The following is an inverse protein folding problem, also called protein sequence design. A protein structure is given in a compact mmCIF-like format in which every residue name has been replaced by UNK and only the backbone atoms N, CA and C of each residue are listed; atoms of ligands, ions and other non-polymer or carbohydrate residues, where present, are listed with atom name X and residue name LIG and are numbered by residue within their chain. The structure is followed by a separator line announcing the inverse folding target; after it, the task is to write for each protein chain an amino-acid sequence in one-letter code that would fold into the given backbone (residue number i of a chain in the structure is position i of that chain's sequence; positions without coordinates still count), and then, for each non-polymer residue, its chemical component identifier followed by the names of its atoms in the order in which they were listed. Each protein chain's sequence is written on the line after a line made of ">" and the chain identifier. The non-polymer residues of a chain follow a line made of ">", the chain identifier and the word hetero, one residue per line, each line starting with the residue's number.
data_IF_233939803842
#
_entry.id   IF_233939803842
#
_cell.length_a   1.000
_cell.length_b   1.000
_cell.length_c   1.000
_cell.angle_alpha   90.00
_cell.angle_beta   90.00
_cell.angle_gamma   90.00
#
_symmetry.space_group_name_H-M   'P 1'
#
loop_
_entity.id
_entity.type
_entity.pdbx_description
1 polymer ?
#
# COMPACT_ATOMS: atom_id res chain seq x y z
N UNK A 1 -15.97 -13.88 -20.11
CA UNK A 1 -14.51 -13.57 -20.01
C UNK A 1 -14.16 -12.20 -20.19
N UNK A 2 -13.62 -11.61 -20.08
CA UNK A 2 -13.74 -9.86 -20.17
C UNK A 2 -12.11 -9.56 -20.52
N UNK A 3 -12.11 -9.44 -21.82
CA UNK A 3 -10.87 -8.56 -23.33
C UNK A 3 -10.66 -7.67 -22.77
N UNK A 4 -11.28 -6.59 -22.22
CA UNK A 4 -10.89 -5.05 -22.51
C UNK A 4 -10.88 -4.50 -20.72
N UNK A 5 -10.05 -5.56 -20.01
CA UNK A 5 -10.20 -5.26 -18.53
C UNK A 5 -9.33 -4.42 -18.07
N UNK A 6 -8.35 -3.71 -18.79
CA UNK A 6 -7.76 -1.98 -18.30
C UNK A 6 -6.77 -1.59 -19.18
N UNK A 7 -6.39 -0.26 -19.67
CA UNK A 7 -5.79 0.60 -20.34
C UNK A 7 -4.93 -0.34 -20.95
N UNK A 8 -3.71 -1.60 -20.28
CA UNK A 8 -2.66 -2.12 -20.96
C UNK A 8 -3.84 -2.94 -22.05
N UNK A 9 -5.11 -3.06 -22.06
CA UNK A 9 -5.62 -4.42 -23.07
C UNK A 9 -6.36 -3.30 -24.12
N UNK A 10 -6.42 -2.10 -23.76
CA UNK A 10 -7.13 -1.28 -24.45
C UNK A 10 -6.30 -0.61 -25.66
N UNK A 11 -4.76 -0.54 -25.05
CA UNK A 11 -4.34 0.60 -25.79
C UNK A 11 -3.62 -0.31 -27.23
N UNK A 12 -3.21 -1.45 -27.16
CA UNK A 12 -2.99 -1.95 -28.12
C UNK A 12 -3.75 -2.12 -29.37
N UNK A 13 -5.18 -2.25 -28.79
CA UNK A 13 -6.23 -2.68 -29.69
C UNK A 13 -6.50 -1.29 -30.60
N UNK A 14 -7.14 -0.16 -29.69
CA UNK A 14 -7.43 1.39 -30.23
C UNK A 14 -6.13 1.78 -30.96
N UNK A 15 -5.11 1.49 -31.19
CA UNK A 15 -3.57 1.81 -31.84
C UNK A 15 -4.05 0.83 -33.03
N UNK A 16 -4.10 -0.45 -32.95
CA UNK A 16 -4.26 -0.81 -34.39
C UNK A 16 -5.77 -0.69 -35.06
N UNK A 17 -6.94 -0.39 -34.24
CA UNK A 17 -7.88 -0.03 -34.95
C UNK A 17 -7.73 1.33 -35.56
N UNK A 18 -7.00 1.96 -34.96
CA UNK A 18 -6.74 3.77 -35.88
C UNK A 18 -5.79 3.47 -37.21
N UNK A 19 -4.66 2.31 -37.04
CA UNK A 19 -3.78 2.61 -38.29
C UNK A 19 -3.72 1.30 -39.00
N UNK A 20 -5.80 1.23 -38.97
CA UNK A 20 -6.38 -0.42 -39.73
C UNK A 20 -5.31 -1.14 -40.03
N UNK A 21 -4.64 -1.43 -39.00
CA UNK A 21 -3.30 -2.63 -39.00
C UNK A 21 -4.15 -3.96 -39.57
N UNK A 22 -3.13 -4.34 -40.66
CA UNK A 22 -3.43 -5.56 -40.97
C UNK A 22 -2.55 -6.65 -40.13
N UNK A 23 -1.71 -6.76 -39.33
CA UNK A 23 -0.76 -7.38 -38.54
C UNK A 23 -0.49 -6.58 -37.51
N UNK A 24 -0.66 -7.30 -36.49
CA UNK A 24 -0.60 -6.73 -35.21
C UNK A 24 0.61 -8.11 -34.35
N UNK A 25 1.37 -7.36 -33.28
CA UNK A 25 2.75 -8.24 -32.43
C UNK A 25 1.48 -9.01 -31.63
N UNK A 26 1.49 -10.09 -31.23
CA UNK A 26 1.15 -11.01 -29.77
C UNK A 26 1.57 -10.71 -28.61
N UNK A 27 0.43 -10.27 -27.63
CA UNK A 27 0.51 -9.63 -26.56
C UNK A 27 -0.57 -10.48 -25.53
N UNK A 28 -0.45 -10.23 -24.35
CA UNK A 28 -1.85 -10.75 -23.93
C UNK A 28 -3.33 -10.57 -24.09
N UNK A 29 -2.97 -9.56 -24.39
CA UNK A 29 -4.44 -9.26 -25.55
C UNK A 29 -4.82 -9.31 -27.01
N UNK A 30 -4.26 -9.69 -27.72
CA UNK A 30 -4.64 -10.42 -28.93
C UNK A 30 -4.44 -11.52 -29.04
N UNK A 31 -3.85 -12.41 -27.94
CA UNK A 31 -3.77 -14.12 -27.95
C UNK A 31 -4.91 -14.24 -27.44
N UNK A 32 -5.41 -13.91 -26.54
CA UNK A 32 -7.05 -14.04 -25.86
C UNK A 32 -8.35 -13.38 -26.61
N UNK A 33 -8.08 -12.52 -27.62
CA UNK A 33 -8.93 -11.95 -28.81
C UNK A 33 -8.31 -13.61 -29.65
N UNK A 34 -7.54 -14.05 -30.28
CA UNK A 34 -7.55 -15.10 -30.61
C UNK A 34 -7.53 -16.36 -30.49
N UNK A 35 -7.44 -16.80 -29.41
CA UNK A 35 -7.96 -17.86 -28.70
C UNK A 35 -9.28 -18.22 -28.04
N UNK A 36 -10.11 -16.70 -27.84
CA UNK A 36 -11.00 -16.77 -27.72
C UNK A 36 -12.05 -17.10 -28.30
N UNK A 37 -11.75 -15.94 -29.20
CA UNK A 37 -13.08 -15.35 -30.49
C UNK A 37 -12.31 -15.70 -31.74
N UNK A 38 -11.37 -16.39 -31.86
CA UNK A 38 -10.68 -16.08 -32.98
C UNK A 38 -10.33 -15.44 -34.09
N UNK A 39 -9.79 -14.23 -33.20
CA UNK A 39 -9.83 -13.08 -33.98
C UNK A 39 -8.42 -13.33 -34.64
N UNK A 40 -8.10 -13.14 -36.07
CA UNK A 40 -6.30 -13.08 -36.38
C UNK A 40 -6.30 -14.57 -36.62
N UNK A 41 -5.16 -14.57 -37.77
CA UNK A 41 -4.54 -15.92 -38.19
C UNK A 41 -2.76 -15.66 -37.80
N UNK A 42 -2.33 -16.65 -37.31
CA UNK A 42 -1.24 -16.87 -36.76
C UNK A 42 -0.16 -16.87 -38.10
N UNK A 43 0.55 -15.65 -37.88
CA UNK A 43 1.86 -15.36 -38.96
C UNK A 43 3.07 -15.89 -37.61
N UNK A 44 4.05 -16.72 -38.14
CA UNK A 44 4.50 -16.98 -37.48
C UNK A 44 4.21 -17.07 -35.92
N UNK A 45 5.07 -17.61 -35.02
CA UNK A 45 5.13 -17.18 -33.41
C UNK A 45 5.03 -16.18 -33.20
N UNK A 46 4.74 -14.59 -33.51
CA UNK A 46 5.27 -13.59 -33.67
C UNK A 46 4.01 -12.44 -33.82
N UNK A 47 3.15 -12.91 -34.54
CA UNK A 47 2.02 -11.91 -35.21
C UNK A 47 1.20 -12.97 -35.66
N UNK A 48 0.00 -11.93 -35.82
CA UNK A 48 -1.87 -12.18 -36.22
C UNK A 48 -1.63 -11.06 -37.18
N UNK A 49 -2.04 -11.69 -38.17
CA UNK A 49 -3.01 -11.24 -39.61
C UNK A 49 -4.40 -10.82 -39.38
N UNK A 50 -4.85 -9.57 -39.26
CA UNK A 50 -6.38 -9.35 -39.44
C UNK A 50 -6.74 -9.00 -40.39
N UNK A 51 -7.78 -9.42 -40.92
CA UNK A 51 -8.84 -9.05 -42.01
C UNK A 51 -9.40 -7.84 -41.35
N UNK A 52 -10.49 -7.13 -42.14
CA UNK A 52 -11.23 -5.54 -42.05
C UNK A 52 -12.36 -5.71 -40.95
N UNK A 53 -13.13 -7.33 -41.11
CA UNK A 53 -13.86 -7.49 -40.52
C UNK A 53 -13.77 -7.98 -39.20
N UNK A 54 -12.41 -8.73 -39.05
CA UNK A 54 -11.69 -9.01 -37.38
C UNK A 54 -11.73 -7.23 -36.99
N UNK A 55 -10.94 -6.72 -37.38
CA UNK A 55 -10.84 -5.07 -36.42
C UNK A 55 -12.29 -4.97 -36.26
N UNK A 56 -12.97 -4.77 -37.36
CA UNK A 56 -14.06 -3.88 -37.25
C UNK A 56 -14.87 -4.75 -35.89
N UNK A 57 -14.73 -6.32 -36.22
CA UNK A 57 -15.65 -6.57 -34.74
C UNK A 57 -15.14 -6.53 -33.31
N UNK A 58 -13.67 -6.26 -33.51
CA UNK A 58 -12.74 -5.88 -32.25
C UNK A 58 -13.13 -4.45 -31.86
N UNK A 59 -13.30 -3.60 -32.63
CA UNK A 59 -14.06 -2.41 -32.64
C UNK A 59 -15.13 -2.62 -31.93
N UNK A 60 -16.07 -3.04 -32.61
CA UNK A 60 -17.89 -3.24 -31.50
C UNK A 60 -17.28 -3.99 -30.38
N UNK A 61 -16.51 -4.96 -30.65
CA UNK A 61 -16.73 -5.38 -29.35
C UNK A 61 -16.27 -4.49 -27.87
N UNK A 62 -14.90 -3.56 -27.95
CA UNK A 62 -14.37 -2.27 -27.48
C UNK A 62 -15.24 -1.85 -27.28
N UNK A 63 -16.55 -1.14 -27.86
CA UNK A 63 -17.41 0.06 -27.53
C UNK A 63 -18.20 -0.64 -27.30
N UNK A 64 -18.91 -2.29 -27.19
CA UNK A 64 -19.75 -2.82 -26.24
C UNK A 64 -19.27 -2.66 -24.82
N UNK A 65 -18.20 -3.77 -25.21
CA UNK A 65 -17.94 -4.08 -23.34
C UNK A 65 -17.45 -2.69 -22.41
N UNK A 66 -16.95 -1.54 -23.47
CA UNK A 66 -15.97 -0.73 -22.50
C UNK A 66 -16.62 0.98 -22.78
N UNK A 67 -17.91 0.87 -23.50
CA UNK A 67 -18.67 2.34 -24.17
C UNK A 67 -17.25 3.23 -24.71
N UNK A 68 -16.15 2.95 -25.26
CA UNK A 68 -15.29 3.44 -25.93
C UNK A 68 -15.28 3.13 -27.20
N UNK A 69 -15.04 4.44 -27.79
CA UNK A 69 -14.79 4.50 -29.46
C UNK A 69 -13.29 4.47 -29.76
N UNK A 70 -13.29 4.10 -30.66
CA UNK A 70 -11.49 3.76 -30.83
C UNK A 70 -11.28 4.53 -31.41
N UNK A 71 -12.15 5.17 -32.84
CA UNK A 71 -11.82 6.03 -33.35
C UNK A 71 -11.95 7.52 -32.90
N UNK A 72 -12.57 7.79 -31.98
CA UNK A 72 -13.35 9.00 -30.86
C UNK A 72 -11.76 9.15 -29.98
N UNK A 73 -11.54 8.45 -28.82
CA UNK A 73 -11.52 8.50 -27.46
C UNK A 73 -9.79 8.74 -28.02
N UNK A 74 -9.12 10.00 -27.71
CA UNK A 74 -7.47 10.92 -27.58
C UNK A 74 -6.88 9.39 -26.74
N UNK A 75 -5.92 9.56 -27.35
CA UNK A 75 -4.62 9.07 -26.42
C UNK A 75 -4.42 9.53 -25.60
N UNK A 76 -4.27 10.54 -25.02
CA UNK A 76 -4.05 11.50 -24.14
C UNK A 76 -5.39 11.03 -23.05
N UNK A 77 -6.33 11.04 -23.49
CA UNK A 77 -7.78 10.40 -22.90
C UNK A 77 -7.56 9.32 -22.39
N UNK A 78 -6.63 8.07 -23.13
CA UNK A 78 -6.25 6.60 -22.32
C UNK A 78 -4.94 7.02 -21.23
N UNK A 79 -4.49 8.02 -21.18
CA UNK A 79 -3.24 8.33 -20.63
C UNK A 79 -3.59 9.29 -19.38
N UNK A 80 -4.77 10.25 -19.06
CA UNK A 80 -5.24 10.86 -18.39
C UNK A 80 -5.27 10.74 -17.13
N UNK A 81 -6.09 11.64 -15.76
CA UNK A 81 -6.39 11.41 -14.65
C UNK A 81 -7.61 10.87 -14.77
N UNK A 82 -8.05 10.11 -13.87
CA UNK A 82 -8.99 9.37 -13.56
C UNK A 82 -10.34 10.19 -13.56
N UNK A 83 -10.58 11.13 -13.50
CA UNK A 83 -11.99 11.96 -13.33
C UNK A 83 -12.39 12.19 -14.54
N UNK A 84 -11.45 12.46 -15.61
CA UNK A 84 -11.98 12.44 -16.78
C UNK A 84 -11.98 11.59 -17.88
N UNK A 85 -11.84 10.11 -17.60
CA UNK A 85 -12.18 9.02 -17.84
C UNK A 85 -13.91 8.99 -17.27
N UNK A 86 -14.10 8.97 -16.24
CA UNK A 86 -15.09 8.92 -15.58
C UNK A 86 -16.41 9.69 -16.04
N UNK A 87 -15.91 11.15 -16.26
CA UNK A 87 -17.09 12.09 -17.00
C UNK A 87 -17.57 11.37 -18.36
N UNK A 88 -16.99 10.27 -18.75
CA UNK A 88 -17.24 10.02 -20.68
C UNK A 88 -17.65 8.61 -20.85
N UNK A 89 -17.23 7.87 -20.21
CA UNK A 89 -17.06 6.61 -19.92
C UNK A 89 -18.64 5.87 -18.70
N UNK A 90 -19.64 5.59 -19.97
CA UNK A 90 -20.36 4.75 -18.91
C UNK A 90 -20.08 3.57 -17.62
N UNK A 91 -18.95 3.28 -17.98
CA UNK A 91 -18.25 2.06 -17.40
C UNK A 91 -17.25 2.39 -16.26
N UNK A 92 -17.42 2.62 -14.80
CA UNK A 92 -16.61 3.06 -13.76
C UNK A 92 -15.26 1.55 -13.81
N UNK A 93 -15.94 0.50 -14.07
CA UNK A 93 -15.06 -0.53 -14.13
C UNK A 93 -13.85 -0.62 -14.79
N UNK A 94 -14.03 0.36 -15.80
CA UNK A 94 -12.76 0.62 -16.75
C UNK A 94 -11.52 1.39 -15.40
N UNK A 95 -12.18 2.34 -15.04
CA UNK A 95 -10.94 2.92 -14.02
C UNK A 95 -11.12 2.10 -12.92
N UNK A 96 -9.75 1.15 -12.76
CA UNK A 96 -9.96 0.26 -12.16
C UNK A 96 -8.47 0.35 -11.01
N UNK A 97 -8.86 2.18 -10.67
CA UNK A 97 -8.51 2.20 -9.35
C UNK A 97 -9.94 2.31 -8.18
N UNK A 98 -9.56 1.31 -7.34
CA UNK A 98 -10.67 1.98 -6.47
C UNK A 98 -11.09 2.88 -6.18
N UNK A 99 -12.01 3.51 -5.48
CA UNK A 99 -12.40 4.85 -4.40
C UNK A 99 -10.85 4.31 -2.90
N UNK A 100 -11.19 3.37 -2.53
CA UNK A 100 -10.14 2.66 -1.32
C UNK A 100 -8.60 2.58 -2.17
N UNK A 101 -8.34 2.63 -3.27
CA UNK A 101 -6.81 2.78 -3.72
C UNK A 101 -6.23 4.48 -3.30
N UNK A 102 -6.83 5.25 -3.35
CA UNK A 102 -6.44 6.57 -2.87
C UNK A 102 -6.74 7.73 -1.53
N UNK A 103 -7.72 6.17 -0.61
CA UNK A 103 -8.12 7.35 0.53
C UNK A 103 -7.33 6.26 1.18
N UNK A 104 -6.84 7.46 2.68
CA UNK A 104 -6.37 6.30 3.91
C UNK A 104 -7.26 6.96 4.83
N UNK A 105 -6.93 5.87 5.80
CA UNK A 105 -7.08 6.55 7.45
C UNK A 105 -5.95 6.78 8.30
N UNK A 106 -6.16 7.79 9.13
CA UNK A 106 -5.35 8.57 9.73
C UNK A 106 -5.81 9.06 11.18
N UNK A 107 -4.89 8.92 12.24
CA UNK A 107 -5.63 9.94 13.28
C UNK A 107 -4.63 10.23 13.80
N UNK A 108 -4.79 11.24 15.63
CA UNK A 108 -3.74 11.82 15.93
C UNK A 108 -4.27 11.57 17.75
N UNK A 109 -3.47 11.53 18.53
CA UNK A 109 -3.77 11.31 19.85
C UNK A 109 -4.54 12.78 20.39
N UNK A 110 -3.96 14.15 19.91
CA UNK A 110 -5.08 14.79 20.31
C UNK A 110 -5.97 15.45 20.04
N UNK A 111 -6.15 14.36 19.20
CA UNK A 111 -7.40 14.49 18.02
C UNK A 111 -7.19 16.01 17.27
N UNK A 112 -6.60 16.72 17.15
CA UNK A 112 -6.14 17.23 15.74
C UNK A 112 -4.98 16.61 15.17
N UNK A 113 -4.80 16.80 13.75
CA UNK A 113 -3.94 16.23 12.56
C UNK A 113 -3.79 17.46 11.84
N UNK A 114 -2.59 17.56 11.59
CA UNK A 114 -1.99 18.74 10.58
C UNK A 114 -2.14 17.72 8.97
N UNK A 115 -2.52 17.97 8.02
CA UNK A 115 -2.19 17.56 6.82
C UNK A 115 -2.07 18.58 5.56
N UNK A 116 -1.79 18.34 4.70
CA UNK A 116 -1.14 19.17 3.55
C UNK A 116 -1.99 20.59 3.20
N UNK A 117 -3.69 20.33 3.50
CA UNK A 117 -4.41 21.11 2.83
C UNK A 117 -5.07 22.00 4.25
N UNK A 118 -4.35 21.49 5.89
CA UNK A 118 -5.05 22.51 6.72
C UNK A 118 -4.98 21.76 8.34
N UNK A 119 -5.38 22.04 9.10
CA UNK A 119 -5.46 21.43 10.30
C UNK A 119 -7.38 20.74 10.40
N UNK A 120 -7.32 19.27 10.50
CA UNK A 120 -8.47 18.64 11.14
C UNK A 120 -8.69 18.14 12.27
N UNK A 121 -9.70 18.12 12.92
CA UNK A 121 -10.18 17.64 14.18
C UNK A 121 -11.15 16.26 14.26
N UNK A 122 -10.40 15.21 14.65
CA UNK A 122 -11.79 14.16 14.49
C UNK A 122 -11.87 13.88 16.49
N UNK A 123 -13.14 12.87 16.49
CA UNK A 123 -13.64 12.69 17.90
C UNK A 123 -12.25 11.98 18.72
N UNK A 124 -12.47 12.13 20.08
CA UNK A 124 -11.60 10.77 20.74
C UNK A 124 -11.61 9.46 19.91
N UNK A 125 -11.20 8.79 20.14
CA UNK A 125 -11.13 7.17 19.63
C UNK A 125 -12.08 6.96 18.05
N UNK A 126 -12.09 8.15 17.72
CA UNK A 126 -12.39 8.82 15.94
C UNK A 126 -11.07 8.36 15.31
N UNK A 127 -11.22 8.05 13.74
CA UNK A 127 -10.31 8.65 12.73
C UNK A 127 -10.75 9.33 11.51
N UNK A 128 -9.65 9.42 10.59
CA UNK A 128 -10.45 10.41 9.13
C UNK A 128 -10.37 9.85 8.38
N UNK A 129 -11.08 9.56 7.09
CA UNK A 129 -10.29 9.15 5.90
C UNK A 129 -10.28 9.92 5.07
N UNK A 130 -9.16 10.60 4.44
CA UNK A 130 -8.71 11.59 3.72
C UNK A 130 -7.60 10.97 2.38
N UNK A 131 -7.82 11.78 1.37
CA UNK A 131 -7.07 11.41 0.19
C UNK A 131 -5.43 11.04 0.55
N UNK A 132 -5.04 9.88 0.12
CA UNK A 132 -3.44 9.64 0.18
C UNK A 132 -2.34 10.86 0.11
N UNK A 133 -2.79 11.57 -0.64
CA UNK A 133 -1.88 13.34 -1.19
C UNK A 133 -2.01 14.03 0.11
N UNK A 134 -2.46 14.30 1.08
CA UNK A 134 -3.13 15.13 2.50
C UNK A 134 -1.73 15.01 2.83
N UNK A 135 -1.23 13.41 3.18
CA UNK A 135 0.18 13.37 3.96
C UNK A 135 1.49 13.43 2.95
N UNK A 136 1.50 14.42 2.25
CA UNK A 136 2.57 14.40 1.17
C UNK A 136 3.33 15.81 2.04
N UNK A 137 4.40 16.27 2.20
CA UNK A 137 5.25 17.14 2.84
C UNK A 137 5.04 17.13 4.65
N UNK A 138 4.28 15.95 5.40
CA UNK A 138 4.84 15.68 6.47
C UNK A 138 6.31 15.64 6.49
N UNK A 139 6.80 15.55 7.26
CA UNK A 139 7.95 15.46 7.91
C UNK A 139 8.19 13.93 8.66
N UNK A 140 7.34 13.39 9.47
CA UNK A 140 7.19 12.01 10.24
C UNK A 140 5.80 11.60 10.02
N UNK A 141 5.47 10.18 9.92
CA UNK A 141 4.17 9.40 10.24
C UNK A 141 4.67 8.22 11.03
N UNK A 142 3.85 8.06 11.43
CA UNK A 142 3.30 6.48 12.32
C UNK A 142 2.62 5.86 11.77
N UNK A 143 3.04 4.28 11.18
CA UNK A 143 2.07 3.68 10.46
C UNK A 143 1.98 2.51 11.45
N UNK A 144 0.95 2.25 11.96
CA UNK A 144 0.21 1.54 12.66
C UNK A 144 -0.38 0.23 11.85
N UNK A 145 -0.05 -1.32 12.50
CA UNK A 145 -0.42 -2.28 12.21
C UNK A 145 -1.78 -2.28 11.49
N UNK A 146 -2.21 -2.46 13.04
CA UNK A 146 -4.16 -3.00 12.63
C UNK A 146 -4.88 -1.62 13.13
N UNK A 147 -6.10 -1.94 11.99
CA UNK A 147 -7.27 -1.08 12.33
C UNK A 147 -7.74 -1.05 14.02
N UNK A 148 -7.98 -1.63 14.82
CA UNK A 148 -8.36 -1.76 16.02
C UNK A 148 -7.90 -0.55 16.93
N UNK A 149 -6.26 -0.72 17.07
CA UNK A 149 -5.34 0.12 17.12
C UNK A 149 -5.78 1.63 16.95
N UNK A 150 -6.41 1.83 15.59
CA UNK A 150 -5.98 3.51 15.31
C UNK A 150 -7.45 3.74 15.50
N UNK A 151 -8.53 3.32 16.31
CA UNK A 151 -9.75 3.73 16.90
C UNK A 151 -9.25 3.54 18.49
N UNK A 152 -8.06 3.03 19.06
CA UNK A 152 -7.49 3.00 20.44
C UNK A 152 -6.48 3.65 20.53
N UNK A 153 -6.35 4.84 20.16
CA UNK A 153 -4.89 4.65 20.08
C UNK A 153 -4.48 5.93 21.31
N UNK A 154 -5.57 6.52 21.86
CA UNK A 154 -5.45 6.89 23.20
C UNK A 154 -5.16 5.89 24.62
N UNK A 155 -5.68 4.51 24.18
CA UNK A 155 -5.60 3.62 24.84
C UNK A 155 -4.09 3.16 25.47
N UNK A 156 -2.77 3.75 24.27
CA UNK A 156 -2.01 3.00 24.98
C UNK A 156 -1.15 4.25 25.31
N UNK A 157 -0.11 4.17 25.94
CA UNK A 157 0.71 4.79 26.72
C UNK A 157 2.06 5.00 26.01
N UNK A 158 1.79 5.96 24.65
CA UNK A 158 2.55 6.35 23.84
C UNK A 158 4.23 7.32 24.25
N UNK A 159 5.22 6.61 23.57
CA UNK A 159 6.60 8.15 23.95
C UNK A 159 6.12 9.02 23.55
N UNK A 160 6.78 10.35 24.82
CA UNK A 160 6.43 11.88 24.37
C UNK A 160 7.09 12.01 23.10
N UNK A 161 8.20 11.51 22.35
CA UNK A 161 8.68 11.98 21.07
C UNK A 161 7.53 11.88 20.32
N UNK A 162 6.45 11.10 20.20
CA UNK A 162 5.44 10.93 18.88
C UNK A 162 4.34 11.16 19.02
N UNK A 163 4.17 11.55 20.49
CA UNK A 163 2.57 11.93 20.41
C UNK A 163 1.94 13.08 19.55
N UNK A 164 2.70 14.05 19.36
CA UNK A 164 2.35 14.84 18.22
C UNK A 164 2.04 14.33 16.68
N UNK A 165 2.77 13.25 16.21
CA UNK A 165 2.89 12.93 15.27
C UNK A 165 1.28 12.01 14.33
N UNK A 166 1.39 12.18 13.27
CA UNK A 166 -0.35 11.44 12.89
C UNK A 166 0.22 10.28 12.63
N UNK A 167 -0.74 9.35 12.95
CA UNK A 167 -0.91 7.83 12.98
C UNK A 167 -1.84 7.55 11.52
N UNK A 168 -0.75 6.47 10.82
CA UNK A 168 -1.38 6.39 9.29
C UNK A 168 -1.72 4.59 9.14
N UNK A 169 -2.85 3.84 9.21
CA UNK A 169 -3.30 3.12 9.46
C UNK A 169 -2.41 2.09 7.99
N UNK A 170 -1.42 0.71 8.21
CA UNK A 170 -0.96 0.58 7.06
C UNK A 170 -1.63 -0.46 6.15
N UNK A 171 -3.37 -0.46 5.76
CA UNK A 171 -4.10 -0.73 5.04
C UNK A 171 -4.75 -2.19 5.62
N UNK A 172 -6.13 -2.41 4.90
CA UNK A 172 -6.61 -3.78 4.77
C UNK A 172 -7.30 -3.82 3.38
N UNK A 173 -8.07 -4.96 3.14
CA UNK A 173 -8.90 -5.12 1.42
C UNK A 173 -9.66 -3.97 1.34
N UNK A 174 -10.36 -2.76 2.55
CA UNK A 174 -11.18 -1.87 2.22
C UNK A 174 -9.97 -0.26 2.31
N UNK A 175 -9.32 -0.03 2.76
CA UNK A 175 -7.94 0.90 2.50
C UNK A 175 -6.76 -0.21 2.11
N UNK A 176 -6.38 0.12 0.47
CA UNK A 176 -5.83 -1.04 -0.02
C UNK A 176 -4.50 -0.45 -0.01
N UNK A 177 -3.65 -1.04 0.17
CA UNK A 177 -1.78 -0.89 1.00
C UNK A 177 -1.34 -0.45 -0.26
N UNK A 178 -1.87 0.18 -1.22
CA UNK A 178 -1.56 0.83 -2.71
C UNK A 178 -2.01 2.60 -2.55
N UNK A 179 -2.84 2.95 -1.48
CA UNK A 179 -3.14 4.19 -1.09
C UNK A 179 -2.16 4.25 0.03
N UNK A 180 -1.66 3.48 0.89
CA UNK A 180 -0.81 3.65 1.90
C UNK A 180 0.78 4.05 0.95
N UNK A 181 0.98 3.06 0.17
CA UNK A 181 2.01 3.28 -0.47
C UNK A 181 2.13 4.84 -1.34
N UNK A 182 1.11 5.12 -1.95
CA UNK A 182 0.98 6.84 -1.97
C UNK A 182 1.13 7.71 -1.40
N UNK A 183 0.53 7.48 0.02
CA UNK A 183 0.62 8.23 1.30
C UNK A 183 1.94 8.65 1.39
N UNK A 184 2.83 7.17 1.64
CA UNK A 184 4.05 7.04 1.88
C UNK A 184 5.00 7.78 0.73
N UNK A 185 4.72 8.30 -0.32
CA UNK A 185 5.48 8.22 -1.49
C UNK A 185 5.96 10.12 -0.85
N UNK A 186 5.07 11.02 -0.63
CA UNK A 186 5.32 12.11 0.05
C UNK A 186 5.76 12.15 1.73
N UNK A 187 6.11 11.13 2.04
CA UNK A 187 6.26 11.24 3.38
C UNK A 187 7.73 11.24 3.45
N UNK A 188 8.73 11.69 4.55
CA UNK A 188 10.23 11.99 4.67
C UNK A 188 10.50 10.91 5.40
N UNK A 189 10.24 10.82 6.63
CA UNK A 189 9.90 9.34 7.69
C UNK A 189 8.85 9.01 7.98
N UNK A 190 9.28 7.29 8.49
CA UNK A 190 7.90 6.65 8.59
C UNK A 190 8.08 5.73 9.83
N UNK A 191 7.50 6.32 10.96
CA UNK A 191 8.06 5.05 11.97
C UNK A 191 7.01 4.08 12.65
N UNK A 192 7.25 2.59 12.30
CA UNK A 192 6.09 1.94 12.50
C UNK A 192 5.73 1.17 13.37
N UNK A 193 4.61 1.25 14.04
CA UNK A 193 3.92 0.57 15.08
C UNK A 193 3.90 -1.04 14.77
N UNK A 194 4.19 -2.26 15.12
CA UNK A 194 3.91 -3.41 14.39
C UNK A 194 3.33 -4.47 15.69
N UNK A 195 2.68 -5.16 15.15
CA UNK A 195 2.85 -6.44 16.32
C UNK A 195 4.51 -6.77 16.74
N UNK A 196 4.70 -6.75 17.93
CA UNK A 196 6.49 -7.06 18.43
C UNK A 196 6.14 -8.66 18.30
N UNK A 197 6.56 -9.00 16.98
CA UNK A 197 6.66 -10.36 16.97
C UNK A 197 8.04 -10.16 15.58
N UNK A 198 8.70 -11.47 15.34
CA UNK A 198 9.74 -11.63 14.05
C UNK A 198 8.55 -11.20 12.54
N UNK A 199 7.70 -10.82 12.32
CA UNK A 199 7.02 -10.70 10.96
C UNK A 199 7.05 -9.35 11.34
N UNK A 200 6.37 -8.57 12.06
CA UNK A 200 6.46 -6.95 12.53
C UNK A 200 7.83 -6.63 12.44
N UNK A 201 8.67 -6.98 12.80
CA UNK A 201 9.97 -6.39 13.09
C UNK A 201 10.54 -6.69 11.44
N UNK A 202 10.39 -7.73 10.69
CA UNK A 202 10.62 -7.97 9.79
C UNK A 202 10.25 -7.16 8.45
N UNK A 203 8.83 -6.44 9.05
CA UNK A 203 8.11 -5.64 7.62
C UNK A 203 8.66 -4.58 8.09
N UNK A 204 9.12 -3.95 9.17
CA UNK A 204 9.37 -2.60 9.85
C UNK A 204 10.28 -2.20 8.74
N UNK A 205 11.42 -3.36 9.27
CA UNK A 205 13.01 -3.32 8.68
C UNK A 205 13.20 -3.04 7.05
N UNK A 206 12.72 -4.21 6.20
CA UNK A 206 12.33 -4.05 5.01
C UNK A 206 11.45 -2.77 4.49
N UNK A 207 10.66 -2.49 5.15
CA UNK A 207 9.94 -0.52 4.53
C UNK A 207 10.87 0.16 5.32
N UNK A 208 12.14 -0.37 5.34
CA UNK A 208 13.26 0.90 5.42
C UNK A 208 12.84 1.97 6.66
N UNK A 209 12.04 1.60 7.85
CA UNK A 209 11.63 2.72 8.78
C UNK A 209 13.10 3.67 9.36
N UNK A 210 12.83 4.81 9.97
CA UNK A 210 13.95 5.09 10.32
C UNK A 210 13.39 5.09 12.07
N UNK A 211 12.51 4.10 11.82
CA UNK A 211 11.90 4.28 13.44
C UNK A 211 11.31 3.07 14.11
N UNK A 212 10.78 2.81 14.83
CA UNK A 212 9.89 1.51 16.07
C UNK A 212 9.03 1.69 17.10
N UNK A 213 7.90 1.79 17.22
CA UNK A 213 7.49 2.24 18.46
C UNK A 213 7.09 0.20 19.22
N UNK A 214 7.36 0.25 20.31
CA UNK A 214 7.64 -1.30 20.74
C UNK A 214 7.20 -1.29 22.30
N UNK A 215 6.79 -2.00 22.45
CA UNK A 215 6.47 -2.24 24.12
C UNK A 215 7.60 -2.17 25.19
N UNK A 216 8.03 -1.61 26.62
CA UNK A 216 8.63 -1.44 27.23
C UNK A 216 9.32 -2.85 28.01
N UNK A 217 10.50 -2.86 28.41
CA UNK A 217 10.93 -3.92 28.86
C UNK A 217 9.97 -4.26 30.19
N UNK A 218 9.30 -3.66 30.88
CA UNK A 218 8.48 -3.86 31.80
C UNK A 218 7.08 -4.36 31.13
N UNK A 219 6.62 -3.75 30.09
CA UNK A 219 5.07 -4.35 29.51
C UNK A 219 5.17 -5.92 29.28
N UNK A 220 6.93 -5.94 28.29
CA UNK A 220 7.22 -7.19 28.28
C UNK A 220 6.87 -8.18 29.45
N UNK A 221 7.12 -7.67 30.00
CA UNK A 221 6.99 -9.27 31.22
C UNK A 221 5.77 -9.25 31.56
N UNK A 222 5.23 -7.93 32.07
CA UNK A 222 3.66 -7.97 32.04
C UNK A 222 3.02 -8.53 31.51
N UNK A 223 3.26 -8.37 30.41
CA UNK A 223 2.34 -9.39 29.35
C UNK A 223 2.51 -11.12 29.49
N UNK A 224 3.75 -10.90 29.74
CA UNK A 224 4.20 -12.98 29.71
C UNK A 224 4.05 -13.42 31.17
N UNK A 225 3.78 -12.90 31.90
CA UNK A 225 3.27 -13.04 33.33
C UNK A 225 1.55 -13.66 32.97
N UNK A 226 0.89 -12.53 32.51
CA UNK A 226 -0.23 -12.25 32.41
C UNK A 226 -0.88 -13.44 31.35
N UNK A 227 0.15 -14.12 30.64
CA UNK A 227 0.12 -15.34 29.83
C UNK A 227 -0.87 -14.53 28.44
N UNK A 228 -0.48 -13.31 28.18
CA UNK A 228 -1.09 -12.68 26.75
C UNK A 228 0.11 -12.74 25.95
N UNK A 229 1.36 -13.67 25.82
CA UNK A 229 1.63 -13.57 24.68
C UNK A 229 1.24 -14.75 23.82
N UNK A 230 2.13 -14.82 22.65
CA UNK A 230 1.28 -15.61 21.66
C UNK A 230 2.67 -16.71 21.04
N UNK A 231 2.97 -17.28 21.78
CA UNK A 231 4.20 -18.31 21.34
C UNK A 231 3.82 -19.25 20.19
N UNK A 232 2.63 -19.75 20.10
CA UNK A 232 2.35 -20.68 18.76
C UNK A 232 2.15 -19.76 17.82
N UNK A 233 1.74 -18.52 17.83
CA UNK A 233 1.95 -17.38 16.07
C UNK A 233 3.70 -17.20 16.05
N UNK A 234 4.60 -16.88 17.35
CA UNK A 234 5.94 -16.68 17.22
C UNK A 234 6.50 -18.42 16.33
N UNK A 235 5.62 -19.33 16.74
CA UNK A 235 6.46 -20.55 16.11
C UNK A 235 6.11 -20.57 14.23
N UNK A 236 4.81 -19.86 13.82
CA UNK A 236 4.52 -20.15 12.40
C UNK A 236 5.20 -19.31 11.63
N UNK A 237 6.47 -18.57 12.66
CA UNK A 237 7.04 -17.46 11.18
C UNK A 237 8.66 -17.41 10.92
N UNK A 238 8.65 -18.83 10.64
CA UNK A 238 10.05 -19.08 10.51
C UNK A 238 10.99 -18.87 9.49
N UNK A 239 10.08 -17.60 8.37
CA UNK A 239 10.85 -17.07 7.61
C UNK A 239 11.21 -16.13 8.31
N UNK A 240 10.56 -15.04 8.73
CA UNK A 240 10.71 -14.09 9.40
C UNK A 240 12.12 -13.89 10.66
N UNK A 241 11.79 -15.10 11.01
CA UNK A 241 12.70 -15.75 12.17
C UNK A 241 14.38 -15.74 11.83
N UNK A 242 14.09 -16.46 10.51
CA UNK A 242 15.66 -17.02 10.06
C UNK A 242 16.18 -15.83 9.20
N UNK A 243 15.31 -14.59 8.85
CA UNK A 243 15.73 -13.28 8.45
C UNK A 243 16.10 -12.59 9.46
N UNK A 244 15.93 -12.48 10.13
CA UNK A 244 15.62 -11.80 11.69
C UNK A 244 17.13 -12.33 12.26
N UNK A 245 17.34 -13.57 12.76
CA UNK A 245 18.80 -14.00 12.77
C UNK A 245 20.02 -13.29 12.84
N UNK A 246 20.00 -12.43 11.19
CA UNK A 246 21.30 -11.75 10.67
C UNK A 246 21.05 -10.15 11.45
N UNK A 247 20.29 -10.10 11.78
CA UNK A 247 19.85 -8.25 12.09
C UNK A 247 20.57 -7.94 13.52
N UNK A 248 21.51 -7.34 13.83
CA UNK A 248 22.26 -7.33 14.96
C UNK A 248 21.56 -6.02 15.69
N UNK A 249 19.95 -6.14 16.33
CA UNK A 249 19.52 -5.09 17.08
C UNK A 249 19.26 -5.81 18.37
N UNK A 250 19.39 -5.36 19.61
CA UNK A 250 19.33 -5.98 20.12
C UNK A 250 18.47 -6.36 20.73
N UNK A 251 17.53 -5.61 20.69
CA UNK A 251 15.49 -5.93 21.19
C UNK A 251 15.23 -6.77 19.92
N UNK A 252 15.93 -7.14 18.67
CA UNK A 252 15.56 -8.13 18.51
C UNK A 252 16.00 -9.98 18.54
N UNK A 253 17.04 -9.04 19.09
CA UNK A 253 17.87 -10.77 19.64
C UNK A 253 16.88 -11.14 20.41
N UNK A 254 16.57 -10.50 21.64
CA UNK A 254 15.96 -10.63 23.27
C UNK A 254 14.48 -11.11 22.57
N UNK A 255 13.77 -10.84 21.59
CA UNK A 255 12.71 -11.38 21.11
C UNK A 255 12.95 -12.70 20.83
N UNK A 256 13.57 -13.13 19.79
CA UNK A 256 13.78 -13.91 18.99
C UNK A 256 14.37 -15.17 20.57
N UNK A 257 15.49 -15.08 21.36
CA UNK A 257 15.80 -15.82 22.48
C UNK A 257 14.51 -16.15 23.58
N UNK A 258 14.14 -15.02 23.92
CA UNK A 258 12.51 -15.74 24.57
C UNK A 258 11.26 -15.63 23.40
N UNK A 259 11.72 -16.39 22.57
CA UNK A 259 10.57 -16.96 21.53
C UNK A 259 9.20 -15.88 21.51
N UNK A 260 9.14 -14.63 21.81
CA UNK A 260 7.72 -13.70 21.98
C UNK A 260 7.21 -13.04 20.44
N UNK A 261 5.90 -13.36 20.45
CA UNK A 261 5.01 -12.74 20.15
C UNK A 261 3.78 -12.23 20.72
N UNK A 262 3.64 -10.73 20.56
CA UNK A 262 2.79 -10.10 21.02
C UNK A 262 1.90 -8.86 20.74
N UNK A 263 0.79 -9.10 20.32
CA UNK A 263 -0.25 -8.40 19.37
C UNK A 263 0.03 -7.01 20.07
N UNK A 264 -0.39 -5.75 19.20
CA UNK A 264 -0.97 -4.37 19.86
C UNK A 264 -1.80 -4.56 20.84
N UNK A 265 -3.39 -5.49 20.46
CA UNK A 265 -3.99 -5.34 21.42
C UNK A 265 -3.91 -5.65 22.82
N UNK A 266 -2.85 -7.06 22.59
CA UNK A 266 -2.01 -7.08 24.35
C UNK A 266 -1.12 -6.28 24.86
N UNK A 267 -0.99 -5.06 23.89
CA UNK A 267 -0.29 -3.92 24.54
C UNK A 267 -0.88 -2.73 24.61
N UNK A 268 -2.57 -2.93 24.90
CA UNK A 268 -3.25 -1.62 25.08
C UNK A 268 -3.23 -1.56 26.26
N UNK A 269 -2.98 0.00 27.10
CA UNK A 269 -3.38 0.37 28.20
C UNK A 269 -1.74 -0.15 29.05
N UNK A 270 -0.55 -0.45 28.34
CA UNK A 270 0.34 -0.08 28.60
C UNK A 270 1.59 0.94 28.10
N UNK A 271 2.89 0.44 28.78
CA UNK A 271 3.97 1.45 28.24
C UNK A 271 4.65 1.37 27.01
N UNK A 272 4.84 1.89 25.84
CA UNK A 272 5.36 2.21 24.97
C UNK A 272 6.49 2.65 24.87
N UNK A 273 7.64 2.18 23.91
CA UNK A 273 9.05 2.87 23.85
C UNK A 273 9.45 3.38 22.40
N UNK A 274 10.27 4.70 22.16
CA UNK A 274 10.45 4.56 20.86
C UNK A 274 12.16 4.10 20.27
N UNK A 275 12.42 3.52 19.51
CA UNK A 275 13.70 3.35 19.13
C UNK A 275 13.64 3.88 17.69
N UNK A 276 14.77 4.69 17.80
CA UNK A 276 15.45 4.82 16.29
C UNK A 276 15.87 3.66 15.82
N UNK A 277 15.48 3.48 14.53
CA UNK A 277 16.28 2.56 13.13
C UNK A 277 17.39 2.79 12.13
N UNK A 278 17.89 4.44 12.65
CA UNK A 278 19.12 4.94 11.83
C UNK A 278 19.91 5.14 12.73
N UNK A 279 21.14 4.76 12.25
CA UNK A 279 22.64 5.06 13.22
C UNK A 279 22.76 6.41 12.85
N UNK A 280 22.74 7.59 13.22
CA UNK A 280 22.80 8.72 13.62
C UNK A 280 23.53 9.00 14.83
N UNK A 281 25.44 8.75 14.76
CA UNK A 281 26.11 8.47 16.11
C UNK A 281 27.57 7.78 15.62
N UNK A 282 27.77 8.72 14.25
CA UNK A 282 29.79 9.04 14.06
C UNK A 282 29.75 10.04 14.13
N UNK A 283 30.70 10.03 15.29
CA UNK A 283 31.34 10.87 16.17
C UNK A 283 32.46 12.07 14.54
N UNK A 284 31.73 12.95 14.53
CA UNK A 284 32.49 14.17 13.66
C UNK A 284 31.88 15.38 14.60
N UNK A 285 32.98 15.34 15.25
CA UNK A 285 32.90 16.59 16.53
C UNK A 285 34.67 16.59 17.01
N UNK A 286 35.46 15.78 16.20
CA UNK A 286 36.72 16.75 16.48
C UNK A 286 37.30 17.46 15.16
N UNK A 287 37.07 18.84 14.77
CA UNK A 287 37.89 19.77 14.52
C UNK A 287 36.91 21.20 14.62
N UNK A 288 37.32 21.83 15.28
CA UNK A 288 37.11 22.88 15.58
C UNK A 288 37.17 23.50 17.43
N UNK A 289 38.36 23.91 17.59
CA UNK A 289 38.88 24.43 18.59
C UNK A 289 40.52 24.12 18.86
#
# INVERSE_FOLDING_TARGET
>A
MRIFDNIRAIKPVVIAIRQDARKVKINATWLSLNTTYSIGKRLGATYLTLTNTELHTVRMMLQRETGIDALLVSMEELEGDRLALAKKSRNEKLARLRPGDFVVMVASLSGQIKLATGVYSHPARGTLNVPAEELHGLDTVILVENQAVMFAVNEYHWPSNVLHLPMLFRGSPQITPAAVTRALSGVKNVICFPDFDPQGWMNTLTARAQGIVVPSANTIVEIIVSERDKPQDYAKQDVARAWLQRVPLPMVQDMLSRKLALSQESMAGMELEYLSLNPTGSNDDINGG
#
